data_IF_940057835085
#
_entry.id   IF_940057835085
#
_cell.length_a   1.000
_cell.length_b   1.000
_cell.length_c   1.000
_cell.angle_alpha   90.00
_cell.angle_beta   90.00
_cell.angle_gamma   90.00
#
_symmetry.space_group_name_H-M   'P 1'
#
loop_
_entity.id
_entity.type
_entity.pdbx_description
1 polymer ?
#
# COMPACT_ATOMS: atom_id res chain seq x y z
N UNK A 1 -76.88 8.83 -25.08
CA UNK A 1 -75.68 8.49 -25.01
C UNK A 1 -75.36 8.31 -23.84
N UNK A 2 -74.72 7.06 -23.09
CA UNK A 2 -74.05 6.31 -21.77
C UNK A 2 -72.73 6.55 -22.47
N UNK A 3 -71.88 6.68 -21.96
CA UNK A 3 -70.39 6.29 -21.88
C UNK A 3 -70.12 5.48 -20.77
N UNK A 4 -69.53 4.03 -21.74
CA UNK A 4 -68.79 3.27 -20.45
C UNK A 4 -67.26 3.41 -19.73
N UNK A 5 -67.24 3.10 -18.98
CA UNK A 5 -65.89 3.29 -18.14
C UNK A 5 -65.30 2.18 -18.10
N UNK A 6 -63.99 1.99 -18.86
CA UNK A 6 -63.32 0.94 -18.95
C UNK A 6 -62.18 1.03 -17.92
N UNK A 7 -62.07 -0.01 -16.94
CA UNK A 7 -60.65 0.01 -16.15
C UNK A 7 -59.86 -0.80 -16.89
N UNK A 8 -58.38 -0.15 -17.07
CA UNK A 8 -57.31 -0.55 -17.34
C UNK A 8 -56.56 -1.89 -16.46
N UNK A 9 -56.42 -2.66 -17.25
CA UNK A 9 -56.07 -4.31 -16.66
C UNK A 9 -54.63 -4.15 -15.78
N UNK A 10 -55.33 -5.32 -15.04
CA UNK A 10 -54.31 -5.43 -14.00
C UNK A 10 -52.67 -6.42 -14.53
N UNK A 11 -51.82 -5.36 -14.12
CA UNK A 11 -50.30 -5.70 -14.48
C UNK A 11 -50.02 -7.40 -13.45
N UNK A 12 -50.36 -8.04 -14.14
CA UNK A 12 -50.22 -9.59 -12.94
C UNK A 12 -48.29 -9.49 -12.63
N UNK A 13 -48.81 -9.61 -11.00
CA UNK A 13 -47.43 -10.08 -10.11
C UNK A 13 -46.56 -11.42 -11.14
N UNK A 14 -44.86 -10.75 -11.72
CA UNK A 14 -44.47 -11.67 -12.08
C UNK A 14 -43.66 -12.52 -10.75
N UNK A 15 -44.03 -13.35 -10.31
CA UNK A 15 -43.57 -14.34 -9.46
C UNK A 15 -41.99 -14.54 -9.84
N UNK A 16 -41.35 -13.61 -9.16
CA UNK A 16 -39.59 -13.42 -9.62
C UNK A 16 -39.31 -15.19 -8.52
N UNK A 17 -38.18 -15.62 -8.61
CA UNK A 17 -38.27 -16.97 -7.65
C UNK A 17 -37.39 -16.63 -6.31
N UNK A 18 -37.88 -16.55 -5.48
CA UNK A 18 -37.49 -16.38 -4.18
C UNK A 18 -35.99 -17.05 -4.01
N UNK A 19 -35.01 -16.26 -4.85
CA UNK A 19 -33.34 -16.94 -4.54
C UNK A 19 -33.30 -17.02 -2.91
N UNK A 20 -32.78 -17.94 -2.16
CA UNK A 20 -32.63 -17.45 -1.07
C UNK A 20 -31.07 -16.96 -0.78
N UNK A 21 -31.23 -16.15 -0.06
CA UNK A 21 -29.79 -15.42 0.65
C UNK A 21 -28.47 -16.21 0.06
N UNK A 22 -28.54 -17.37 0.63
CA UNK A 22 -27.90 -18.30 1.08
C UNK A 22 -27.06 -18.88 -0.36
N UNK A 23 -28.05 -19.30 -1.42
CA UNK A 23 -27.77 -19.77 -2.86
C UNK A 23 -26.97 -18.32 -3.96
N UNK A 24 -27.40 -17.26 -3.14
CA UNK A 24 -26.80 -16.23 -4.20
C UNK A 24 -25.19 -16.20 -3.69
N UNK A 25 -24.82 -16.07 -2.31
CA UNK A 25 -23.71 -15.89 -1.75
C UNK A 25 -22.81 -17.29 -2.13
N UNK A 26 -22.65 -18.31 -2.03
CA UNK A 26 -22.20 -19.60 -2.64
C UNK A 26 -21.85 -19.28 -4.31
N UNK A 27 -23.11 -18.98 -5.11
CA UNK A 27 -22.64 -18.33 -6.16
C UNK A 27 -21.47 -17.46 -6.67
N UNK A 28 -21.49 -16.71 -5.50
CA UNK A 28 -20.42 -15.33 -5.55
C UNK A 28 -18.88 -16.01 -5.26
N UNK A 29 -19.02 -16.77 -4.10
CA UNK A 29 -18.06 -17.25 -3.35
C UNK A 29 -17.18 -18.44 -4.66
N UNK A 30 -17.74 -19.11 -5.03
CA UNK A 30 -17.53 -19.99 -6.69
C UNK A 30 -16.69 -18.84 -7.60
N UNK A 31 -17.14 -18.10 -7.84
CA UNK A 31 -17.12 -17.12 -8.73
C UNK A 31 -15.84 -16.08 -8.49
N UNK A 32 -15.72 -15.78 -6.94
CA UNK A 32 -14.60 -15.11 -6.41
C UNK A 32 -12.90 -15.54 -6.53
N UNK A 33 -13.75 -16.88 -5.28
CA UNK A 33 -12.20 -17.48 -5.08
C UNK A 33 -12.27 -18.99 -6.22
N UNK A 34 -12.92 -19.10 -7.77
CA UNK A 34 -12.35 -19.70 -8.07
C UNK A 34 -12.41 -21.27 -8.19
N UNK A 35 -13.65 -21.44 -7.00
CA UNK A 35 -14.07 -23.07 -6.53
C UNK A 35 -15.07 -23.34 -7.35
N UNK A 36 -15.47 -25.02 -7.46
CA UNK A 36 -16.81 -25.42 -7.92
C UNK A 36 -17.45 -24.91 -7.26
N UNK A 37 -19.04 -24.75 -7.98
CA UNK A 37 -21.15 -24.14 -6.66
C UNK A 37 -20.37 -25.43 -6.16
N UNK A 38 -20.16 -26.61 -6.29
CA UNK A 38 -20.28 -27.57 -5.33
C UNK A 38 -20.22 -28.02 -3.88
N UNK A 39 -18.13 -27.34 -4.12
CA UNK A 39 -17.21 -27.27 -3.19
C UNK A 39 -17.59 -26.08 -2.21
N UNK A 40 -18.06 -25.11 -2.85
CA UNK A 40 -19.10 -23.70 -2.15
C UNK A 40 -20.11 -24.40 -1.40
N UNK A 41 -20.64 -25.00 -2.06
CA UNK A 41 -21.79 -25.40 -1.30
C UNK A 41 -21.92 -26.30 -0.03
N UNK A 42 -20.73 -27.36 0.26
CA UNK A 42 -20.13 -27.88 1.13
C UNK A 42 -19.90 -26.91 2.49
N UNK A 43 -19.41 -25.85 2.13
CA UNK A 43 -18.66 -25.26 3.03
C UNK A 43 -20.00 -25.17 4.45
N UNK A 44 -19.45 -25.50 6.00
CA UNK A 44 -20.61 -25.08 7.08
C UNK A 44 -20.48 -23.94 7.07
N UNK A 45 -21.64 -23.28 7.19
CA UNK A 45 -21.85 -21.63 7.90
C UNK A 45 -21.16 -20.80 9.14
N UNK A 46 -20.73 -22.28 9.85
CA UNK A 46 -19.83 -22.16 11.06
C UNK A 46 -18.29 -21.42 10.78
N UNK A 47 -18.20 -22.06 9.39
CA UNK A 47 -16.37 -21.93 8.96
C UNK A 47 -16.67 -20.78 7.82
N UNK A 48 -17.51 -20.08 7.76
CA UNK A 48 -17.88 -19.88 5.94
C UNK A 48 -16.62 -18.03 6.27
N UNK A 49 -16.94 -17.55 7.46
CA UNK A 49 -16.22 -16.66 6.99
C UNK A 49 -14.47 -16.81 7.14
N UNK A 50 -14.20 -17.30 8.33
CA UNK A 50 -12.87 -18.32 7.90
C UNK A 50 -12.77 -18.71 6.80
N UNK A 51 -13.25 -19.54 5.99
CA UNK A 51 -13.15 -19.95 4.75
C UNK A 51 -12.81 -18.76 3.51
N UNK A 52 -13.30 -17.73 3.70
CA UNK A 52 -13.57 -16.12 3.01
C UNK A 52 -12.17 -15.45 3.37
N UNK A 53 -12.13 -15.59 4.82
CA UNK A 53 -10.76 -14.34 4.88
C UNK A 53 -9.39 -15.74 4.52
N UNK A 54 -9.28 -16.73 4.52
CA UNK A 54 -8.50 -17.31 4.27
C UNK A 54 -8.38 -17.56 2.93
N UNK A 55 -9.04 -17.48 1.75
CA UNK A 55 -9.35 -17.26 0.72
C UNK A 55 -8.82 -16.23 0.01
N UNK A 56 -9.20 -14.72 0.45
CA UNK A 56 -9.24 -13.64 0.44
C UNK A 56 -7.65 -13.14 0.70
N UNK A 57 -6.66 -13.89 1.93
CA UNK A 57 -5.65 -13.83 1.58
C UNK A 57 -4.41 -14.07 0.83
N UNK A 58 -5.00 -15.71 0.27
CA UNK A 58 -4.33 -16.44 -0.50
C UNK A 58 -4.01 -15.71 -1.97
N UNK A 59 -4.97 -14.85 -2.29
CA UNK A 59 -5.78 -13.79 -3.30
C UNK A 59 -4.35 -12.52 -3.08
N UNK A 60 -4.24 -11.63 -1.72
CA UNK A 60 -4.11 -10.80 -1.75
C UNK A 60 -1.82 -11.44 -2.12
N UNK A 61 -1.91 -12.83 -1.50
CA UNK A 61 -0.62 -12.96 -1.48
C UNK A 61 -0.08 -14.42 -2.71
N UNK A 62 -1.00 -14.14 -3.99
CA UNK A 62 -0.76 -14.71 -5.57
C UNK A 62 0.37 -14.42 -6.48
N UNK A 63 0.17 -12.66 -5.51
CA UNK A 63 0.61 -11.93 -7.14
C UNK A 63 -0.14 -11.70 -8.04
N UNK A 64 -1.29 -11.71 -8.44
CA UNK A 64 -2.16 -11.55 -9.61
C UNK A 64 -2.36 -10.54 -9.55
N UNK A 65 -2.77 -9.69 -10.52
CA UNK A 65 -3.30 -8.52 -10.06
C UNK A 65 -5.06 -8.79 -9.60
N UNK A 66 -5.03 -7.64 -8.84
CA UNK A 66 -6.40 -7.50 -8.38
C UNK A 66 -7.42 -6.84 -9.05
N UNK A 67 -7.97 -7.16 -10.13
CA UNK A 67 -9.18 -6.35 -10.57
C UNK A 67 -10.04 -5.48 -10.24
N UNK A 68 -10.33 -4.63 -10.26
CA UNK A 68 -11.50 -3.92 -9.62
C UNK A 68 -12.96 -4.37 -9.70
N UNK A 69 -13.06 -4.74 -10.55
CA UNK A 69 -14.89 -6.50 -10.06
C UNK A 69 -13.97 -7.23 -8.97
N UNK A 70 -12.92 -7.84 -9.21
CA UNK A 70 -12.16 -8.59 -7.85
C UNK A 70 -12.64 -7.88 -6.58
N UNK A 71 -11.96 -6.76 -6.66
CA UNK A 71 -11.74 -5.61 -5.22
C UNK A 71 -13.21 -5.50 -5.02
N UNK A 72 -14.14 -5.25 -5.50
CA UNK A 72 -15.46 -4.70 -5.26
C UNK A 72 -16.28 -6.27 -5.33
N UNK A 73 -15.96 -7.30 -5.71
CA UNK A 73 -16.83 -8.46 -5.21
C UNK A 73 -16.50 -8.91 -3.71
N UNK A 74 -15.50 -9.07 -3.94
CA UNK A 74 -14.87 -9.52 -2.21
C UNK A 74 -15.11 -8.62 -0.98
N UNK A 75 -15.08 -7.67 -1.63
CA UNK A 75 -15.76 -6.35 -0.34
C UNK A 75 -16.98 -6.88 -0.19
N UNK A 76 -18.19 -6.84 -1.65
CA UNK A 76 -19.20 -7.14 -0.76
C UNK A 76 -19.23 -8.33 -0.33
N UNK A 77 -18.64 -9.40 -0.71
CA UNK A 77 -18.86 -10.63 -0.13
C UNK A 77 -18.61 -10.47 1.46
N UNK A 78 -17.63 -9.83 2.05
CA UNK A 78 -17.41 -9.40 3.28
C UNK A 78 -18.46 -8.61 4.04
N UNK A 79 -18.51 -7.51 3.17
CA UNK A 79 -19.89 -6.16 4.15
C UNK A 79 -21.27 -6.59 3.42
N UNK A 80 -21.47 -6.90 2.33
CA UNK A 80 -22.61 -7.50 2.18
C UNK A 80 -23.69 -8.61 3.08
N UNK A 81 -22.27 -9.36 3.06
CA UNK A 81 -22.85 -10.48 3.58
C UNK A 81 -22.55 -11.31 4.68
N UNK A 82 -21.06 -11.49 5.06
CA UNK A 82 -20.63 -12.02 6.08
C UNK A 82 -20.96 -11.45 7.29
N UNK A 83 -20.82 -9.87 7.18
CA UNK A 83 -20.64 -8.82 8.49
C UNK A 83 -21.58 -7.41 7.81
N UNK A 84 -22.85 -7.21 7.87
CA UNK A 84 -23.84 -6.20 7.40
C UNK A 84 -23.72 -5.19 8.25
N UNK A 85 -22.96 -5.71 9.14
CA UNK A 85 -22.73 -4.81 10.43
C UNK A 85 -21.81 -3.87 9.87
N UNK A 86 -21.94 -2.53 10.13
CA UNK A 86 -20.87 -1.16 9.89
C UNK A 86 -19.84 -1.38 11.25
N UNK A 87 -20.20 -2.35 12.32
CA UNK A 87 -19.41 -1.96 13.41
C UNK A 87 -18.10 -2.76 13.23
N UNK A 88 -18.17 -4.16 12.74
CA UNK A 88 -17.01 -4.99 12.17
C UNK A 88 -16.00 -4.38 11.56
N UNK A 89 -16.74 -3.79 10.54
CA UNK A 89 -15.52 -2.83 9.43
C UNK A 89 -14.99 -1.48 10.17
N UNK A 90 -15.66 -0.84 10.82
CA UNK A 90 -15.30 0.36 11.81
C UNK A 90 -14.04 -0.20 12.72
N UNK A 91 -14.26 -1.31 13.41
CA UNK A 91 -13.29 -1.94 14.27
C UNK A 91 -11.75 -2.38 13.31
N UNK A 92 -11.90 -3.02 12.54
CA UNK A 92 -10.76 -2.77 11.31
C UNK A 92 -10.17 -1.33 10.90
N UNK A 93 -10.79 -0.71 10.85
CA UNK A 93 -10.36 0.92 10.41
C UNK A 93 -9.36 1.42 11.72
N UNK A 94 -9.87 0.82 13.13
CA UNK A 94 -9.26 1.44 13.92
C UNK A 94 -7.70 0.78 14.33
N UNK A 95 -7.43 -0.55 13.96
CA UNK A 95 -6.39 -1.36 14.17
C UNK A 95 -5.51 -2.08 13.49
N UNK A 96 -5.70 -1.32 12.18
CA UNK A 96 -4.75 -1.56 10.93
C UNK A 96 -3.09 -1.70 11.51
N UNK A 97 -2.79 -2.77 11.20
CA UNK A 97 -1.43 -3.16 11.44
C UNK A 97 -0.96 -3.18 9.42
N UNK A 98 -0.20 -1.88 9.43
CA UNK A 98 0.54 -1.58 8.37
C UNK A 98 1.58 -2.95 7.54
N UNK A 99 2.14 -3.81 8.41
CA UNK A 99 2.57 -4.86 7.81
C UNK A 99 1.70 -5.91 7.25
N UNK A 100 0.82 -6.31 8.50
CA UNK A 100 -0.30 -7.37 7.78
C UNK A 100 -1.40 -7.30 8.86
N UNK A 101 -2.11 -6.56 7.37
CA UNK A 101 -3.38 -5.98 7.66
C UNK A 101 -4.39 -6.96 7.40
N UNK A 102 -5.55 -7.32 8.08
CA UNK A 102 -6.65 -7.95 7.49
C UNK A 102 -7.13 -8.08 6.64
N UNK A 103 -7.51 -9.01 5.62
CA UNK A 103 -7.62 -9.26 4.72
C UNK A 103 -9.06 -8.57 4.20
N UNK A 104 -10.51 -8.46 5.07
CA UNK A 104 -11.24 -7.94 4.94
C UNK A 104 -10.95 -6.40 4.93
N UNK A 105 -10.25 -6.20 5.37
CA UNK A 105 -9.70 -4.60 5.90
C UNK A 105 -9.28 -3.66 3.77
N UNK A 106 -8.11 -4.73 4.13
CA UNK A 106 -7.68 -4.60 2.44
C UNK A 106 -8.97 -4.30 1.44
N UNK A 107 -9.66 -5.23 1.30
CA UNK A 107 -10.64 -4.99 0.41
C UNK A 107 -11.55 -4.25 0.44
N UNK A 108 -12.21 -4.02 1.73
CA UNK A 108 -13.30 -2.96 2.11
C UNK A 108 -12.19 -1.53 2.01
N UNK A 109 -11.23 -1.27 2.31
CA UNK A 109 -10.72 0.12 1.75
C UNK A 109 -10.36 0.40 1.08
N UNK A 110 -10.03 -0.55 -0.12
CA UNK A 110 -9.57 0.05 -1.33
C UNK A 110 -11.06 -0.03 -1.63
N UNK A 111 -11.95 -0.61 -1.93
CA UNK A 111 -13.46 -0.46 -2.92
C UNK A 111 -14.12 0.80 -2.04
N UNK A 112 -13.89 1.24 -0.87
CA UNK A 112 -13.99 2.53 -0.37
C UNK A 112 -13.18 3.78 -1.38
N UNK A 113 -12.17 3.82 -1.35
CA UNK A 113 -11.40 4.22 -2.43
C UNK A 113 -12.01 4.32 -4.05
N UNK A 114 -12.16 3.01 -4.44
CA UNK A 114 -12.85 3.32 -5.42
C UNK A 114 -13.92 3.78 -5.86
N UNK A 115 -14.74 3.89 -4.78
CA UNK A 115 -16.41 4.48 -5.20
C UNK A 115 -15.89 6.38 -4.73
N UNK A 116 -15.35 6.25 -4.00
CA UNK A 116 -14.58 7.81 -4.14
C UNK A 116 -14.46 8.59 -5.54
N UNK A 117 -13.58 7.51 -6.10
CA UNK A 117 -12.93 7.82 -7.93
C UNK A 117 -14.23 7.52 -9.03
N UNK A 118 -15.41 6.14 -8.54
CA UNK A 118 -16.03 5.67 -9.42
C UNK A 118 -17.06 6.62 -10.14
N UNK A 119 -17.51 8.11 -9.94
CA UNK A 119 -18.09 8.80 -10.11
C UNK A 119 -17.36 9.58 -11.47
N UNK A 120 -16.36 9.40 -12.04
CA UNK A 120 -15.95 8.86 -13.30
C UNK A 120 -15.22 8.40 -14.12
N UNK A 121 -16.04 6.73 -13.80
CA UNK A 121 -15.87 5.78 -14.75
C UNK A 121 -14.88 5.55 -15.13
N UNK A 122 -13.46 5.99 -15.08
CA UNK A 122 -11.97 5.77 -15.69
C UNK A 122 -11.56 6.50 -14.15
N UNK A 123 -10.33 5.70 -14.23
CA UNK A 123 -8.87 6.35 -13.36
C UNK A 123 -7.98 7.62 -14.28
N UNK A 124 -8.38 7.83 -15.55
CA UNK A 124 -7.62 8.60 -16.52
C UNK A 124 -8.76 9.84 -16.09
N UNK A 125 -9.85 10.01 -16.28
CA UNK A 125 -11.36 10.88 -16.21
C UNK A 125 -11.28 11.38 -14.57
N UNK A 126 -10.93 10.35 -13.68
CA UNK A 126 -10.49 10.89 -12.67
C UNK A 126 -9.37 12.40 -12.15
N UNK A 127 -8.35 11.52 -12.78
CA UNK A 127 -7.29 12.80 -12.94
C UNK A 127 -7.64 14.09 -14.08
N UNK A 128 -8.64 14.01 -14.56
CA UNK A 128 -8.95 14.96 -15.39
C UNK A 128 -9.99 15.91 -14.79
N UNK A 129 -10.93 15.29 -13.54
CA UNK A 129 -11.68 15.45 -12.59
C UNK A 129 -11.05 16.03 -11.84
N UNK A 130 -9.79 15.74 -10.87
CA UNK A 130 -8.88 16.37 -10.17
C UNK A 130 -8.74 18.17 -10.65
N UNK A 131 -8.15 17.63 -11.53
CA UNK A 131 -7.13 18.55 -12.70
C UNK A 131 -8.16 19.91 -12.88
N UNK A 132 -9.60 19.67 -13.41
CA UNK A 132 -10.39 20.64 -13.12
C UNK A 132 -11.03 20.88 -12.08
N UNK A 133 -11.26 20.10 -11.11
CA UNK A 133 -11.77 20.77 -9.48
C UNK A 133 -10.30 21.65 -9.05
N UNK A 134 -9.32 21.29 -9.16
CA UNK A 134 -8.37 22.45 -8.65
C UNK A 134 -7.79 23.61 -9.37
N UNK A 135 -8.11 23.87 -10.48
CA UNK A 135 -8.01 24.41 -11.59
C UNK A 135 -9.21 25.73 -11.30
N UNK A 136 -10.39 24.79 -10.80
CA UNK A 136 -11.84 25.66 -10.77
C UNK A 136 -11.98 26.69 -9.36
N UNK A 137 -10.94 25.98 -8.66
CA UNK A 137 -10.54 27.23 -7.14
C UNK A 137 -9.42 27.53 -6.97
N UNK A 138 -9.49 28.64 -6.97
CA UNK A 138 -8.25 29.40 -6.84
C UNK A 138 -7.28 28.99 -5.35
N UNK A 139 -8.05 29.44 -4.56
CA UNK A 139 -7.52 28.03 -3.03
C UNK A 139 -6.89 27.49 -3.19
N UNK A 140 -7.58 26.51 -3.44
CA UNK A 140 -6.84 25.23 -3.63
C UNK A 140 -5.33 25.13 -5.05
N UNK A 141 -5.80 25.67 -5.89
CA UNK A 141 -4.64 26.23 -6.71
C UNK A 141 -3.37 26.55 -6.10
N UNK A 142 -3.61 27.57 -5.46
CA UNK A 142 -2.70 28.59 -5.04
C UNK A 142 -2.11 27.46 -4.00
N UNK A 143 -2.65 27.09 -2.99
CA UNK A 143 -2.22 25.81 -2.21
C UNK A 143 -0.92 25.01 -3.02
N UNK A 144 -1.60 24.57 -4.11
CA UNK A 144 -0.87 23.28 -4.76
C UNK A 144 0.10 23.40 -5.79
N UNK A 145 0.43 25.21 -5.86
CA UNK A 145 1.22 25.66 -7.01
C UNK A 145 2.64 26.36 -5.65
N UNK A 146 2.26 26.41 -4.43
CA UNK A 146 3.13 27.05 -3.27
C UNK A 146 4.23 26.07 -3.00
N UNK A 147 5.54 25.95 -3.33
CA UNK A 147 6.66 25.07 -3.18
C UNK A 147 6.62 25.14 -2.01
N UNK A 148 6.35 25.92 -0.94
CA UNK A 148 6.27 25.92 0.41
C UNK A 148 4.94 24.92 0.92
N UNK A 149 4.03 24.96 0.64
CA UNK A 149 2.59 24.53 0.50
C UNK A 149 2.22 22.83 0.58
N UNK A 150 1.66 22.01 1.15
CA UNK A 150 1.53 21.11 0.78
C UNK A 150 0.36 20.77 1.41
N UNK A 151 -0.80 19.81 0.93
CA UNK A 151 -2.16 19.20 1.86
C UNK A 151 -2.01 18.38 2.96
N UNK A 152 -0.97 17.83 2.82
CA UNK A 152 -0.62 17.46 4.51
C UNK A 152 -0.37 18.95 5.52
N UNK A 153 0.28 19.37 5.26
CA UNK A 153 0.63 20.74 6.25
C UNK A 153 -0.82 21.40 6.61
N UNK A 154 -1.41 21.90 5.83
CA UNK A 154 -2.70 22.16 5.62
C UNK A 154 -3.65 21.73 6.63
N UNK A 155 -3.87 20.38 6.03
CA UNK A 155 -5.08 19.64 7.20
C UNK A 155 -4.34 19.43 8.88
N UNK A 156 -2.78 19.30 8.72
CA UNK A 156 -2.13 19.63 10.65
C UNK A 156 -2.75 20.77 10.89
N UNK A 157 -2.52 22.28 9.83
CA UNK A 157 -3.00 23.58 10.08
C UNK A 157 -4.52 23.41 10.64
N UNK A 158 -5.24 23.05 10.04
CA UNK A 158 -6.51 22.67 10.15
C UNK A 158 -7.14 22.23 11.65
N UNK A 159 -6.66 21.16 11.69
CA UNK A 159 -6.74 20.49 12.64
C UNK A 159 -6.22 21.24 14.12
N UNK A 160 -5.02 21.67 13.87
CA UNK A 160 -4.56 22.52 15.45
C UNK A 160 -4.97 23.94 15.44
N UNK A 161 -5.15 24.12 14.39
CA UNK A 161 -6.56 25.83 14.74
C UNK A 161 -8.21 25.64 14.28
N UNK A 162 -8.73 24.32 14.70
CA UNK A 162 -10.20 24.41 14.39
C UNK A 162 -10.97 25.28 15.15
N UNK A 163 -10.47 25.39 16.94
CA UNK A 163 -11.39 26.08 17.43
C UNK A 163 -11.17 27.24 17.74
N UNK A 164 -10.01 27.80 16.92
CA UNK A 164 -9.42 29.14 16.98
C UNK A 164 -10.85 30.31 16.27
N UNK A 165 -10.90 31.26 17.00
CA UNK A 165 -12.10 31.62 16.43
C UNK A 165 -11.82 32.69 15.43
N UNK A 166 -10.73 32.85 15.19
CA UNK A 166 -10.52 33.59 13.58
C UNK A 166 -10.23 33.22 12.37
N UNK A 167 -10.01 31.63 12.54
CA UNK A 167 -10.26 30.58 11.54
C UNK A 167 -11.44 29.66 11.33
N UNK A 168 -12.30 30.05 11.92
CA UNK A 168 -13.58 29.03 12.02
C UNK A 168 -14.69 29.19 11.16
N UNK A 169 -14.73 30.43 10.31
CA UNK A 169 -15.28 30.48 9.06
C UNK A 169 -14.13 29.43 7.95
N UNK A 170 -12.86 30.14 7.35
CA UNK A 170 -12.43 29.38 7.15
C UNK A 170 -11.45 28.14 6.75
N UNK A 171 -11.28 27.04 7.89
CA UNK A 171 -10.87 25.81 8.07
C UNK A 171 -12.40 24.79 7.48
N UNK A 172 -13.40 25.13 7.84
CA UNK A 172 -14.68 23.97 7.34
C UNK A 172 -14.94 24.26 5.80
N UNK A 173 -14.68 25.39 5.61
CA UNK A 173 -14.74 25.80 3.96
C UNK A 173 -13.65 24.82 3.26
N UNK A 174 -12.06 25.28 3.38
CA UNK A 174 -11.17 24.66 3.01
C UNK A 174 -11.09 23.08 3.34
N UNK A 175 -11.42 22.22 4.44
CA UNK A 175 -11.26 21.11 4.59
C UNK A 175 -12.41 20.49 4.09
N UNK A 176 -13.36 21.07 3.62
CA UNK A 176 -14.58 20.53 2.73
C UNK A 176 -13.91 20.27 1.24
N UNK A 177 -13.31 21.66 0.56
CA UNK A 177 -12.60 21.90 -0.53
C UNK A 177 -11.92 20.37 -0.78
N UNK A 178 -10.73 20.20 0.30
CA UNK A 178 -9.85 19.06 0.47
C UNK A 178 -10.40 17.79 -0.10
N UNK A 179 -11.29 17.61 1.02
CA UNK A 179 -12.00 16.22 1.11
C UNK A 179 -13.24 15.83 -0.26
N UNK A 180 -13.80 17.23 -0.96
CA UNK A 180 -14.28 16.68 -1.90
C UNK A 180 -13.12 16.64 -3.34
N UNK A 181 -11.95 16.76 -3.54
CA UNK A 181 -11.33 16.82 -4.32
C UNK A 181 -10.88 15.31 -4.57
N UNK A 182 -11.34 14.73 -5.75
CA UNK A 182 -11.31 13.02 -5.99
C UNK A 182 -10.22 12.56 -5.67
N UNK A 183 -9.10 12.66 -5.84
CA UNK A 183 -7.50 12.71 -6.32
C UNK A 183 -6.61 13.73 -5.63
N UNK A 184 -5.19 12.81 -4.56
CA UNK A 184 -4.45 14.09 -4.76
C UNK A 184 -3.02 13.36 -5.64
N UNK A 185 -2.11 13.85 -6.40
CA UNK A 185 -0.67 13.32 -6.71
C UNK A 185 -0.48 13.25 -4.96
N UNK A 186 0.46 12.43 -5.14
CA UNK A 186 2.11 12.20 -3.80
C UNK A 186 2.63 13.37 -3.82
N UNK A 187 2.66 13.93 -4.72
CA UNK A 187 3.20 15.74 -4.74
C UNK A 187 2.51 16.74 -4.58
N UNK A 188 1.10 16.81 -4.63
CA UNK A 188 0.54 17.55 -3.98
C UNK A 188 0.08 17.27 -2.59
N UNK A 189 0.11 16.03 -2.06
CA UNK A 189 -0.17 15.57 -0.59
C UNK A 189 1.15 16.21 0.05
N UNK A 190 2.08 15.81 -0.16
CA UNK A 190 3.75 15.91 0.09
C UNK A 190 4.52 17.00 0.26
N UNK A 191 4.47 17.57 -1.81
CA UNK A 191 5.06 18.13 -1.69
C UNK A 191 6.49 18.01 -2.59
N UNK A 192 7.35 18.61 -2.84
CA UNK A 192 8.43 18.01 -3.64
C UNK A 192 8.61 18.11 -5.00
N UNK A 193 10.02 17.77 -6.14
CA UNK A 193 9.86 17.81 -7.15
C UNK A 193 9.91 16.49 -7.44
N UNK A 194 8.86 14.98 -6.98
CA UNK A 194 8.86 14.08 -7.09
C UNK A 194 8.51 13.58 -8.86
N UNK A 195 9.15 12.80 -10.04
CA UNK A 195 9.21 12.86 -11.00
C UNK A 195 8.16 11.58 -10.99
N UNK A 196 8.00 11.18 -10.28
CA UNK A 196 7.22 9.31 -10.47
C UNK A 196 6.04 10.22 -9.97
N UNK A 197 4.86 9.54 -11.30
CA UNK A 197 3.57 9.69 -10.61
C UNK A 197 3.11 8.74 -9.50
N UNK A 198 2.48 9.54 -8.40
CA UNK A 198 1.73 8.48 -6.81
C UNK A 198 0.17 9.11 -7.10
N UNK A 199 -0.31 8.90 -6.19
CA UNK A 199 -1.51 9.03 -6.25
C UNK A 199 -1.83 8.55 -4.71
N UNK A 200 -2.42 9.89 -4.07
CA UNK A 200 -2.65 9.40 -2.62
C UNK A 200 -4.55 9.03 -2.68
N UNK A 201 -4.72 7.52 -2.32
CA UNK A 201 -5.90 7.19 -2.73
C UNK A 201 -6.63 7.32 -1.14
N UNK A 202 -8.00 7.88 -1.35
CA UNK A 202 -8.73 8.34 0.44
C UNK A 202 -9.93 7.17 0.37
N UNK A 203 -10.37 7.10 1.92
CA UNK A 203 -11.59 6.54 1.48
C UNK A 203 -12.75 7.56 1.48
N UNK A 204 -14.15 7.32 0.98
CA UNK A 204 -15.14 7.90 1.04
C UNK A 204 -15.75 8.51 1.99
N UNK A 205 -15.75 7.92 3.10
CA UNK A 205 -16.53 8.46 4.44
C UNK A 205 -15.64 9.40 5.14
N UNK A 206 -14.48 9.50 5.39
CA UNK A 206 -13.83 10.14 6.26
C UNK A 206 -12.93 11.10 5.37
N UNK A 207 -12.62 10.71 4.19
CA UNK A 207 -11.33 11.25 3.32
C UNK A 207 -10.20 11.28 3.89
N UNK A 208 -9.83 10.11 4.93
CA UNK A 208 -8.72 9.73 5.25
C UNK A 208 -7.65 9.23 4.29
N UNK A 209 -6.49 8.95 4.18
CA UNK A 209 -5.17 8.51 3.65
C UNK A 209 -5.26 7.42 4.05
N UNK A 210 -5.83 5.98 2.88
CA UNK A 210 -5.92 4.51 2.74
C UNK A 210 -4.65 3.96 2.30
N UNK A 211 -4.26 4.45 0.91
CA UNK A 211 -3.62 3.77 0.12
C UNK A 211 -2.11 5.15 -0.84
N UNK A 212 -1.13 4.14 -1.22
CA UNK A 212 -0.40 5.31 -2.08
C UNK A 212 -0.49 4.60 -3.49
N UNK A 213 -0.85 4.91 -4.70
CA UNK A 213 -1.19 3.97 -5.70
C UNK A 213 -0.04 4.53 -6.70
N UNK A 214 0.49 3.63 -6.91
CA UNK A 214 1.48 4.37 -8.55
C UNK A 214 1.63 3.22 -9.53
N UNK A 215 0.82 4.08 -10.55
CA UNK A 215 0.49 2.87 -11.66
C UNK A 215 2.03 2.86 -12.16
N UNK A 216 1.43 1.46 -12.88
CA UNK A 216 2.41 1.31 -14.10
C UNK A 216 2.38 2.39 -15.50
N UNK A 217 4.07 2.80 -15.92
CA UNK A 217 3.54 3.54 -17.21
C UNK A 217 3.27 2.58 -18.43
N UNK A 218 1.79 3.09 -19.13
CA UNK A 218 1.75 2.12 -19.67
C UNK A 218 1.87 3.46 -21.42
N UNK A 219 2.43 2.48 -22.34
CA UNK A 219 2.28 3.23 -23.41
C UNK A 219 1.22 3.69 -24.13
N UNK A 220 0.60 4.23 -24.16
CA UNK A 220 -0.62 4.78 -24.91
C UNK A 220 -0.15 4.57 -25.90
N UNK A 221 -1.38 4.04 -27.26
CA UNK A 221 -1.19 3.68 -28.12
C UNK A 221 -1.19 4.73 -29.22
N UNK A 222 -1.06 6.08 -29.06
CA UNK A 222 -0.92 7.24 -29.95
C UNK A 222 0.42 7.40 -29.64
N UNK A 223 1.62 6.82 -29.14
CA UNK A 223 3.04 7.36 -29.76
C UNK A 223 3.56 8.31 -28.74
N UNK A 224 2.80 8.98 -27.69
CA UNK A 224 3.12 9.53 -26.46
C UNK A 224 3.29 8.87 -25.36
N UNK A 225 4.81 8.33 -24.62
CA UNK A 225 4.77 8.09 -23.54
C UNK A 225 4.02 9.28 -22.38
N UNK A 226 2.77 8.77 -21.91
CA UNK A 226 2.06 9.35 -20.40
C UNK A 226 2.98 9.21 -19.52
N UNK A 227 2.90 9.95 -18.38
CA UNK A 227 3.97 9.87 -17.61
C UNK A 227 3.40 8.83 -16.11
N UNK A 228 4.22 7.59 -16.47
CA UNK A 228 4.12 6.80 -15.34
C UNK A 228 5.71 6.35 -14.77
N UNK A 229 5.71 5.60 -13.43
CA UNK A 229 7.18 5.43 -12.78
C UNK A 229 7.95 4.66 -13.95
N UNK A 230 9.30 4.44 -13.97
CA UNK A 230 10.15 3.62 -15.02
C UNK A 230 10.13 2.67 -15.53
N UNK A 231 8.86 2.30 -16.68
CA UNK A 231 8.53 0.77 -16.69
C UNK A 231 7.55 0.08 -16.25
N UNK A 232 7.39 -0.92 -16.56
CA UNK A 232 6.68 -2.04 -15.39
C UNK A 232 7.33 -2.98 -14.48
N UNK A 233 8.75 -2.79 -14.84
CA UNK A 233 9.87 -3.19 -13.53
C UNK A 233 10.09 -2.24 -12.53
N UNK A 234 9.63 -0.89 -12.06
CA UNK A 234 9.47 -0.29 -10.91
C UNK A 234 8.50 -0.87 -10.10
N UNK A 235 7.15 -0.91 -10.72
CA UNK A 235 5.89 -1.47 -10.45
C UNK A 235 6.33 -2.99 -10.00
N UNK A 236 6.73 -3.37 -10.05
CA UNK A 236 6.73 -5.03 -9.98
C UNK A 236 7.78 -5.07 -9.18
N UNK A 237 8.89 -4.23 -9.01
CA UNK A 237 9.67 -4.17 -7.69
C UNK A 237 8.81 -4.05 -6.70
N UNK A 238 7.90 -2.77 -6.54
CA UNK A 238 7.44 -2.44 -5.02
C UNK A 238 6.59 -3.53 -4.17
N UNK A 239 6.11 -4.31 -5.16
CA UNK A 239 5.25 -5.47 -4.93
C UNK A 239 5.90 -6.67 -4.56
N UNK A 240 7.11 -6.94 -5.45
CA UNK A 240 8.10 -7.76 -4.90
C UNK A 240 8.81 -7.92 -3.58
N UNK A 241 9.36 -6.65 -3.62
CA UNK A 241 9.70 -6.21 -2.05
C UNK A 241 8.99 -6.72 -1.01
N UNK A 242 7.08 -6.31 -1.05
CA UNK A 242 6.67 -6.85 -0.14
C UNK A 242 6.34 -8.13 0.13
N UNK A 243 6.29 -9.16 -1.30
CA UNK A 243 5.74 -10.35 -1.57
C UNK A 243 7.17 -11.34 -0.95
N UNK A 244 8.37 -10.77 -0.68
CA UNK A 244 9.53 -10.94 0.06
C UNK A 244 9.17 -11.12 1.26
N UNK A 245 8.41 -10.20 1.62
CA UNK A 245 8.47 -9.78 2.99
C UNK A 245 7.17 -11.01 3.50
N UNK A 246 7.09 -12.31 3.28
CA UNK A 246 6.12 -13.04 3.55
C UNK A 246 5.84 -13.58 5.29
N UNK A 247 7.09 -13.71 5.77
CA UNK A 247 6.98 -13.48 7.27
C UNK A 247 6.59 -12.19 7.90
N UNK A 248 6.43 -11.46 7.25
CA UNK A 248 5.87 -9.86 7.72
C UNK A 248 6.75 -9.35 9.26
N UNK A 249 7.87 -9.40 8.77
CA UNK A 249 9.07 -9.06 10.30
C UNK A 249 9.81 -8.09 9.27
N UNK A 250 9.79 -7.86 8.16
CA UNK A 250 10.47 -6.34 7.85
C UNK A 250 9.79 -5.30 7.84
N UNK A 251 10.15 -4.12 8.13
CA UNK A 251 9.43 -2.81 8.91
C UNK A 251 8.94 -2.28 7.27
N UNK A 252 8.16 -3.14 6.41
CA UNK A 252 7.80 -2.55 5.36
C UNK A 252 6.15 -2.36 5.45
N UNK A 253 5.11 -1.60 4.83
CA UNK A 253 4.11 -1.43 4.46
C UNK A 253 3.10 -2.55 3.27
N UNK A 254 2.29 -3.16 3.49
CA UNK A 254 1.35 -4.00 2.69
C UNK A 254 1.14 -3.09 1.34
N UNK A 255 1.71 -4.02 0.55
CA UNK A 255 1.74 -3.22 -1.26
C UNK A 255 0.84 -4.86 -1.91
N UNK A 256 -0.04 -4.15 -3.04
CA UNK A 256 -0.09 -5.31 -3.59
C UNK A 256 -0.53 -4.82 -5.06
N UNK A 257 -0.49 -5.58 -5.73
CA UNK A 257 -0.27 -5.31 -7.14
C UNK A 257 -1.67 -5.46 -7.58
N UNK A 258 -2.82 -4.34 -8.05
CA UNK A 258 -4.09 -4.16 -8.29
C UNK A 258 -4.27 -3.05 -9.95
N UNK A 259 -5.56 -3.06 -10.15
CA UNK A 259 -6.05 -2.82 -11.56
C UNK A 259 -7.52 -1.72 -10.97
N UNK A 260 -7.33 -0.71 -11.04
CA UNK A 260 -8.10 0.45 -10.67
C UNK A 260 -8.57 1.02 -11.69
N UNK A 261 -9.93 0.76 -12.28
CA UNK A 261 -10.81 1.39 -13.49
C UNK A 261 -9.79 1.60 -14.47
N UNK A 262 -8.86 0.54 -14.77
CA UNK A 262 -8.27 0.24 -15.90
C UNK A 262 -6.50 0.64 -16.00
N UNK A 263 -6.04 0.86 -14.61
CA UNK A 263 -4.81 1.26 -14.43
C UNK A 263 -4.21 0.46 -13.58
N UNK A 264 -3.29 -0.77 -14.32
CA UNK A 264 -2.73 -1.20 -13.46
C UNK A 264 -1.40 -0.48 -12.65
N UNK A 265 -0.90 -0.95 -11.57
CA UNK A 265 -0.14 -0.46 -10.46
C UNK A 265 0.38 -1.23 -9.42
N UNK A 266 0.91 -1.02 -8.11
CA UNK A 266 0.87 -1.22 -7.16
C UNK A 266 0.49 0.08 -5.85
N UNK A 267 -0.54 -0.78 -5.06
CA UNK A 267 -1.17 0.27 -3.48
C UNK A 267 -0.54 -0.25 -2.55
N UNK A 268 -0.13 0.74 -2.29
CA UNK A 268 1.15 0.56 -0.60
C UNK A 268 0.16 1.05 0.45
N UNK A 269 -0.33 0.51 1.49
CA UNK A 269 -0.91 0.91 3.21
C UNK A 269 -0.80 2.51 3.26
N UNK A 270 -0.84 3.25 3.30
CA UNK A 270 -0.42 4.32 3.95
C UNK A 270 -0.26 4.48 4.99
N UNK A 271 0.79 4.83 5.52
CA UNK A 271 1.52 4.89 6.75
C UNK A 271 0.72 5.79 7.56
N UNK A 272 -0.46 6.04 8.28
CA UNK A 272 -0.92 7.27 9.14
C UNK A 272 -0.03 7.25 10.31
N UNK A 273 0.00 8.34 10.85
CA UNK A 273 0.65 8.91 12.43
C UNK A 273 2.21 8.93 12.02
N UNK A 274 2.62 9.16 10.40
CA UNK A 274 4.40 9.10 10.95
C UNK A 274 4.77 10.41 11.43
N UNK A 275 5.82 10.84 12.17
CA UNK A 275 6.04 11.54 13.00
C UNK A 275 7.68 11.70 12.49
N UNK A 276 7.96 13.49 12.53
CA UNK A 276 9.30 13.79 12.26
C UNK A 276 9.73 13.79 13.62
N UNK A 277 11.25 13.10 13.51
CA UNK A 277 12.04 13.22 14.46
C UNK A 277 12.57 14.83 15.30
N UNK A 278 12.62 14.95 16.37
CA UNK A 278 12.94 15.93 16.92
C UNK A 278 14.90 15.25 17.72
N UNK A 279 15.86 15.87 17.55
CA UNK A 279 16.86 15.41 17.90
C UNK A 279 17.13 14.94 19.04
N UNK A 280 16.00 14.60 20.34
CA UNK A 280 16.17 14.37 21.67
C UNK A 280 15.21 12.72 21.02
N UNK A 281 14.83 12.75 20.36
CA UNK A 281 14.19 11.35 19.75
C UNK A 281 14.85 10.01 19.39
N UNK A 282 15.67 11.02 18.51
CA UNK A 282 16.71 9.75 17.69
C UNK A 282 17.03 8.74 18.63
N UNK A 283 17.70 8.70 20.08
CA UNK A 283 18.12 7.62 21.17
C UNK A 283 16.95 6.69 21.12
N UNK A 284 15.40 6.89 20.87
CA UNK A 284 14.49 6.24 21.71
C UNK A 284 13.58 5.22 20.13
N UNK A 285 14.78 5.50 18.90
CA UNK A 285 14.08 4.47 17.83
C UNK A 285 14.80 3.21 17.94
N UNK A 286 13.85 2.42 17.52
CA UNK A 286 14.33 1.04 17.89
C UNK A 286 14.90 0.61 16.94
N UNK A 287 16.20 -0.25 17.55
CA UNK A 287 17.33 -1.00 17.24
C UNK A 287 16.90 -1.85 15.85
N UNK A 288 16.12 -2.79 16.89
CA UNK A 288 16.15 -3.92 16.56
C UNK A 288 15.14 -3.51 14.60
N UNK A 289 13.75 -2.38 15.02
CA UNK A 289 13.25 -2.05 13.98
C UNK A 289 14.65 -1.57 12.89
N UNK A 290 15.55 -0.42 13.12
CA UNK A 290 16.62 0.15 11.93
C UNK A 290 17.30 -1.03 11.54
N UNK A 291 17.58 -2.40 12.32
CA UNK A 291 18.42 -3.36 11.67
C UNK A 291 17.68 -4.36 11.11
N UNK A 292 16.22 -4.46 11.28
CA UNK A 292 15.56 -5.44 10.34
C UNK A 292 15.20 -4.40 9.26
N UNK A 293 15.32 -3.02 8.99
CA UNK A 293 15.19 -2.39 7.81
C UNK A 293 16.47 -2.45 6.93
N UNK A 294 17.80 -2.33 7.63
CA UNK A 294 18.94 -2.78 7.12
C UNK A 294 18.96 -3.77 6.85
N UNK A 295 18.86 -4.82 6.96
CA UNK A 295 18.63 -6.18 6.39
C UNK A 295 17.81 -6.46 5.10
N UNK A 296 17.13 -5.61 5.22
CA UNK A 296 15.69 -5.52 4.03
C UNK A 296 16.65 -4.94 3.20
N UNK A 297 17.10 -3.71 3.26
CA UNK A 297 17.71 -3.10 1.91
C UNK A 297 19.07 -3.70 1.80
N UNK A 298 19.87 -4.33 2.37
CA UNK A 298 20.95 -4.85 2.39
C UNK A 298 20.71 -6.23 1.36
N UNK A 299 20.04 -7.05 2.00
CA UNK A 299 19.51 -8.31 0.80
C UNK A 299 18.94 -8.35 -0.42
N UNK A 300 18.00 -6.87 -0.79
CA UNK A 300 17.07 -6.96 -1.48
C UNK A 300 17.53 -5.37 -2.73
N UNK A 301 19.09 -5.04 -2.10
CA UNK A 301 19.85 -3.94 -2.96
C UNK A 301 19.18 -2.64 -2.80
N UNK A 302 18.79 -2.20 -1.90
CA UNK A 302 17.93 -0.99 -1.95
C UNK A 302 19.07 0.39 -2.33
N UNK A 303 18.93 0.96 -3.52
CA UNK A 303 19.75 2.26 -3.55
C UNK A 303 19.53 3.32 -3.45
N UNK A 304 18.27 3.75 -2.93
CA UNK A 304 17.59 5.34 -2.98
C UNK A 304 16.87 5.63 -1.49
N UNK A 305 17.53 4.73 -0.59
CA UNK A 305 17.39 4.46 0.81
C UNK A 305 17.57 6.11 1.35
N UNK A 306 16.96 6.85 1.03
CA UNK A 306 17.40 8.12 1.49
C UNK A 306 16.24 8.82 2.80
N UNK A 307 16.31 9.96 3.48
CA UNK A 307 15.22 10.13 4.65
C UNK A 307 13.68 11.00 4.60
N UNK A 308 13.78 10.49 2.90
CA UNK A 308 11.75 10.60 2.55
C UNK A 308 11.54 9.45 2.33
N UNK A 309 12.19 8.30 2.04
CA UNK A 309 11.68 6.66 1.88
C UNK A 309 11.79 6.01 3.19
N UNK A 310 11.95 6.60 4.22
CA UNK A 310 11.45 6.28 5.42
C UNK A 310 11.38 7.13 6.31
N UNK A 311 9.54 6.59 7.09
CA UNK A 311 8.80 7.28 8.19
C UNK A 311 9.10 6.45 9.29
N UNK A 312 9.27 7.19 10.50
CA UNK A 312 8.44 7.39 11.93
C UNK A 312 7.53 7.47 12.41
N UNK A 313 7.12 6.26 12.93
CA UNK A 313 6.19 5.80 13.71
C UNK A 313 6.15 5.62 15.54
N UNK A 314 5.58 6.02 16.18
CA UNK A 314 5.88 5.81 17.49
C UNK A 314 4.40 5.44 18.18
N UNK A 315 4.57 3.99 18.88
CA UNK A 315 3.78 3.31 19.79
C UNK A 315 4.24 3.26 20.81
N UNK A 316 3.57 3.60 22.15
CA UNK A 316 3.76 4.13 23.64
C UNK A 316 5.37 4.95 24.07
N UNK A 317 6.15 4.53 24.13
CA UNK A 317 7.45 4.72 24.13
C UNK A 317 8.55 4.35 23.37
N UNK A 318 8.09 3.41 22.58
CA UNK A 318 9.02 3.21 21.42
C UNK A 318 8.89 3.73 20.10
N UNK A 319 9.74 4.17 19.20
CA UNK A 319 9.87 4.93 18.01
C UNK A 319 9.93 4.10 16.69
N UNK A 320 9.04 3.49 16.31
CA UNK A 320 9.22 2.46 15.15
C UNK A 320 9.53 3.00 13.27
N UNK A 321 10.69 2.26 12.85
CA UNK A 321 11.13 3.09 11.62
C UNK A 321 10.29 1.99 10.82
N UNK A 322 9.82 2.73 9.30
CA UNK A 322 8.77 1.77 8.30
C UNK A 322 10.12 2.62 7.05
N UNK A 323 10.36 1.41 6.35
CA UNK A 323 10.76 1.67 4.91
C UNK A 323 9.37 1.52 3.89
N UNK A 324 9.59 2.63 3.21
CA UNK A 324 8.86 3.16 2.12
C UNK A 324 9.45 3.58 0.92
N UNK A 325 8.73 3.39 -0.70
CA UNK A 325 9.64 3.62 -1.83
C UNK A 325 10.45 2.25 -2.15
N UNK A 326 10.24 1.35 -2.77
CA UNK A 326 10.79 0.08 -2.83
C UNK A 326 11.07 0.17 -4.48
N UNK A 327 10.98 0.85 -5.10
CA UNK A 327 11.13 0.65 -6.36
C UNK A 327 12.37 0.57 -7.13
N UNK A 328 13.71 0.73 -6.13
CA UNK A 328 14.66 0.99 -6.37
C UNK A 328 15.31 -0.36 -5.85
N UNK A 329 14.81 -1.25 -5.56
CA UNK A 329 15.04 -2.81 -4.51
C UNK A 329 15.39 -3.38 -6.01
N UNK A 330 16.06 -4.44 -5.80
CA UNK A 330 16.43 -5.16 -6.48
C UNK A 330 17.31 -4.84 -8.10
N UNK A 331 17.38 -3.91 -8.34
CA UNK A 331 18.49 -3.18 -9.38
C UNK A 331 19.96 -2.95 -8.75
N UNK A 332 20.48 -4.02 -10.05
CA UNK A 332 22.02 -3.90 -10.11
C UNK A 332 22.94 -2.74 -11.07
N UNK A 333 22.36 -1.55 -10.62
CA UNK A 333 22.13 -0.68 -12.43
C UNK A 333 23.70 0.12 -11.95
N UNK A 334 24.48 -0.21 -11.07
CA UNK A 334 26.13 0.21 -10.70
C UNK A 334 25.96 1.35 -9.99
N UNK A 335 24.61 1.82 -9.46
CA UNK A 335 24.78 3.29 -8.19
C UNK A 335 25.06 2.48 -6.76
N UNK A 336 26.07 3.25 -5.86
CA UNK A 336 26.13 2.79 -4.46
C UNK A 336 25.13 2.37 -3.54
N UNK A 337 25.09 1.39 -3.00
CA UNK A 337 24.12 1.35 -2.11
C UNK A 337 24.35 3.19 -1.24
N UNK A 338 23.03 3.46 -0.64
CA UNK A 338 23.03 4.47 -0.38
C UNK A 338 21.62 4.32 0.88
N UNK A 339 22.24 4.41 2.53
CA UNK A 339 21.13 4.33 3.46
C UNK A 339 21.54 5.26 4.20
N UNK A 340 20.55 6.65 4.43
CA UNK A 340 20.80 7.63 5.24
C UNK A 340 19.96 7.13 6.52
N UNK A 341 19.73 7.08 6.97
CA UNK A 341 19.29 5.89 8.29
C UNK A 341 20.63 5.67 9.20
N UNK A 342 21.56 5.32 8.74
CA UNK A 342 22.88 5.19 8.93
C UNK A 342 23.58 5.80 9.98
N UNK A 343 22.72 7.19 9.68
CA UNK A 343 22.80 8.48 10.81
C UNK A 343 22.73 7.78 11.96
N UNK A 344 21.79 6.96 12.71
CA UNK A 344 21.56 6.59 13.80
C UNK A 344 22.84 5.73 14.54
N UNK A 345 23.70 6.26 14.70
CA UNK A 345 25.27 5.64 14.97
C UNK A 345 24.69 4.37 16.09
N UNK A 346 23.72 4.84 17.32
CA UNK A 346 23.64 3.69 17.94
C UNK A 346 23.16 2.71 18.18
N UNK A 347 22.12 2.63 16.73
CA UNK A 347 21.86 0.95 16.40
C UNK A 347 22.92 0.14 15.50
N UNK A 348 23.75 0.67 14.86
CA UNK A 348 24.89 0.42 13.69
C UNK A 348 26.45 0.61 14.67
N UNK A 349 26.46 0.79 15.34
CA UNK A 349 27.95 0.47 16.48
C UNK A 349 27.74 -0.63 17.39
N UNK A 350 26.35 -1.13 17.04
CA UNK A 350 26.36 -2.60 18.00
C UNK A 350 26.32 -3.84 17.14
N UNK A 351 26.43 -4.71 17.61
CA UNK A 351 26.81 -6.19 16.79
C UNK A 351 25.10 -6.18 16.76
N UNK A 352 24.59 -7.00 15.39
CA UNK A 352 23.78 -7.43 14.83
C UNK A 352 22.81 -8.30 15.91
N UNK A 353 22.05 -8.15 16.20
CA UNK A 353 20.71 -8.75 16.92
C UNK A 353 20.44 -10.00 16.47
N UNK A 354 20.64 -11.01 17.66
CA UNK A 354 20.26 -12.87 17.38
C UNK A 354 18.98 -12.91 16.78
N UNK A 355 17.67 -11.89 17.74
CA UNK A 355 16.66 -11.77 16.90
C UNK A 355 15.86 -12.05 15.49
N UNK A 356 17.23 -11.26 15.03
CA UNK A 356 17.23 -11.32 12.78
C UNK A 356 17.92 -12.77 12.44
N UNK A 357 18.12 -13.69 13.20
CA UNK A 357 18.27 -14.85 12.83
C UNK A 357 17.07 -15.19 11.51
N UNK A 358 15.89 -15.17 12.44
CA UNK A 358 15.28 -15.85 11.64
C UNK A 358 15.10 -14.55 9.72
N UNK A 359 15.43 -13.74 10.07
CA UNK A 359 15.28 -12.72 8.52
C UNK A 359 16.16 -13.63 7.36
N UNK A 360 17.50 -13.85 7.79
CA UNK A 360 18.45 -14.93 6.85
C UNK A 360 18.47 -16.37 7.13
N UNK A 361 17.20 -16.79 7.80
CA UNK A 361 17.00 -18.57 7.74
C UNK A 361 17.48 -19.15 6.32
N UNK A 362 17.66 -20.48 6.25
CA UNK A 362 17.87 -20.66 5.05
C UNK A 362 16.66 -21.31 4.55
N UNK A 363 15.12 -21.36 5.27
CA UNK A 363 14.12 -21.16 4.86
C UNK A 363 13.87 -19.96 3.68
N UNK A 364 13.58 -19.10 4.62
CA UNK A 364 13.77 -17.79 4.31
C UNK A 364 14.44 -17.55 2.71
N UNK A 365 15.50 -17.87 2.63
CA UNK A 365 16.36 -17.12 1.72
C UNK A 365 16.13 -18.43 0.25
N UNK A 366 15.60 -19.86 1.05
CA UNK A 366 14.78 -20.12 -0.51
C UNK A 366 13.53 -19.90 -0.82
N UNK A 367 12.63 -19.16 0.25
CA UNK A 367 11.27 -18.42 -0.71
C UNK A 367 11.22 -17.26 -0.77
N UNK A 368 12.33 -16.40 -0.59
CA UNK A 368 13.06 -15.08 -1.43
C UNK A 368 13.01 -15.70 -2.80
N UNK A 369 14.08 -16.46 -2.52
CA UNK A 369 15.02 -16.88 -4.30
C UNK A 369 13.60 -17.17 -4.89
N UNK A 370 12.65 -18.19 -4.60
CA UNK A 370 11.62 -18.83 -5.50
C UNK A 370 10.91 -17.59 -5.96
N UNK A 371 10.55 -16.62 -4.92
CA UNK A 371 9.81 -15.50 -5.17
C UNK A 371 10.26 -14.71 -6.16
N UNK A 372 11.86 -14.43 -6.21
CA UNK A 372 12.18 -13.16 -6.84
C UNK A 372 12.32 -14.02 -8.79
N UNK A 373 12.39 -15.31 -8.64
CA UNK A 373 12.88 -16.01 -9.70
C UNK A 373 10.93 -16.29 -10.20
N UNK A 374 10.37 -16.53 -10.07
CA UNK A 374 8.80 -16.11 -10.03
C UNK A 374 8.32 -14.75 -10.73
N UNK A 375 8.84 -13.44 -10.38
CA UNK A 375 8.94 -12.29 -10.69
C UNK A 375 9.46 -11.67 -11.20
N UNK A 376 10.56 -13.09 -12.10
CA UNK A 376 11.29 -12.40 -13.20
C UNK A 376 12.45 -11.28 -12.52
N UNK A 377 13.29 -11.04 -11.50
CA UNK A 377 14.22 -10.91 -11.23
C UNK A 377 14.97 -11.15 -11.88
N UNK A 378 16.41 -10.48 -11.84
CA UNK A 378 17.66 -10.74 -12.58
C UNK A 378 17.96 -11.77 -11.58
N UNK A 379 18.96 -13.13 -12.23
CA UNK A 379 19.83 -13.99 -11.92
C UNK A 379 20.93 -13.32 -10.70
N UNK A 380 21.27 -12.15 -10.93
CA UNK A 380 22.37 -11.34 -10.13
C UNK A 380 22.26 -10.78 -9.01
N UNK A 381 20.94 -10.26 -9.17
CA UNK A 381 20.24 -9.95 -8.39
C UNK A 381 19.77 -11.06 -6.63
N UNK A 382 19.25 -12.07 -7.47
CA UNK A 382 19.52 -13.27 -6.36
C UNK A 382 20.96 -13.84 -6.22
N UNK A 383 21.80 -13.61 -6.70
CA UNK A 383 23.09 -14.25 -6.57
C UNK A 383 23.28 -13.32 -5.14
N UNK A 384 23.24 -11.47 -5.36
CA UNK A 384 23.51 -10.68 -4.42
C UNK A 384 22.94 -11.03 -3.49
N UNK A 385 21.61 -11.36 -2.99
CA UNK A 385 20.79 -11.33 -2.45
C UNK A 385 21.42 -12.67 -1.39
N UNK A 386 21.48 -13.66 -1.85
CA UNK A 386 22.15 -14.59 -1.33
C UNK A 386 23.85 -14.92 -0.28
N UNK A 387 24.51 -13.83 -1.31
CA UNK A 387 25.73 -13.16 -1.11
C UNK A 387 26.01 -12.41 0.15
N UNK A 388 24.75 -11.45 0.39
CA UNK A 388 24.39 -10.58 1.36
C UNK A 388 24.11 -11.55 2.44
N UNK A 389 23.04 -12.13 2.33
CA UNK A 389 22.55 -13.30 3.32
C UNK A 389 23.81 -13.96 4.41
N UNK A 390 24.52 -14.43 3.79
CA UNK A 390 25.59 -15.57 4.04
C UNK A 390 26.62 -14.35 4.76
N UNK A 391 27.45 -13.40 4.68
CA UNK A 391 27.74 -12.47 5.09
C UNK A 391 27.21 -11.97 6.51
N UNK A 392 25.68 -11.72 6.37
CA UNK A 392 24.91 -11.27 7.39
C UNK A 392 24.86 -12.39 8.80
N UNK A 393 24.38 -13.71 8.23
CA UNK A 393 23.98 -14.60 9.01
C UNK A 393 25.41 -14.99 9.59
N UNK A 394 26.53 -14.94 9.09
CA UNK A 394 27.83 -15.41 9.82
C UNK A 394 28.58 -14.64 10.95
N UNK A 395 27.28 -13.05 10.85
CA UNK A 395 28.03 -12.12 11.63
C UNK A 395 27.21 -11.73 12.91
N UNK A 396 26.00 -12.60 12.99
CA UNK A 396 24.35 -12.45 13.77
C UNK A 396 24.89 -13.26 15.11
N UNK A 397 24.98 -12.15 16.09
CA UNK A 397 25.28 -12.78 17.42
C UNK A 397 26.85 -13.02 17.86
N UNK A 398 27.64 -12.34 16.52
CA UNK A 398 28.80 -12.05 16.80
C UNK A 398 29.20 -10.49 17.73
N UNK A 399 29.58 -10.62 18.65
CA UNK A 399 29.65 -9.71 19.50
C UNK A 399 30.73 -8.46 19.16
N UNK A 400 31.50 -9.09 18.11
CA UNK A 400 33.23 -8.26 17.85
C UNK A 400 32.86 -7.86 16.57
N UNK A 401 31.96 -7.45 15.76
CA UNK A 401 31.56 -6.95 14.58
C UNK A 401 30.54 -6.41 14.77
N UNK A 402 30.41 -5.26 14.49
CA UNK A 402 29.25 -4.17 14.26
C UNK A 402 28.71 -3.73 13.37
N UNK A 403 27.03 -3.79 13.04
CA UNK A 403 26.16 -3.60 12.00
C UNK A 403 26.85 -2.91 10.86
N UNK A 404 27.84 -1.71 11.33
CA UNK A 404 28.22 -0.79 10.19
C UNK A 404 29.83 -1.77 9.53
N UNK A 405 30.07 -2.23 10.30
CA UNK A 405 31.39 -3.16 9.94
C UNK A 405 30.77 -3.94 8.95
N UNK A 406 29.55 -4.87 9.09
CA UNK A 406 28.42 -5.53 8.06
C UNK A 406 28.38 -4.83 6.98
N UNK A 407 27.96 -3.62 7.33
CA UNK A 407 27.56 -2.60 5.84
C UNK A 407 29.08 -2.52 5.06
N UNK A 408 30.23 -1.92 5.81
CA UNK A 408 31.26 -1.51 4.76
C UNK A 408 31.86 -2.64 3.94
N UNK A 409 31.40 -3.79 4.72
CA UNK A 409 31.90 -5.28 4.14
C UNK A 409 31.43 -5.20 2.65
N UNK A 410 30.40 -5.14 3.04
CA UNK A 410 29.10 -5.26 2.06
C UNK A 410 29.17 -4.49 0.74
N UNK A 411 29.23 -3.33 1.47
CA UNK A 411 29.39 -1.57 0.17
C UNK A 411 30.46 -1.94 -0.63
N UNK A 412 31.66 -2.63 0.10
CA UNK A 412 32.88 -2.29 -0.79
C UNK A 412 32.95 -3.44 -1.92
N UNK A 413 31.88 -4.72 -1.72
CA UNK A 413 31.53 -5.76 -2.49
C UNK A 413 31.12 -5.50 -3.61
N UNK A 414 30.01 -4.82 -3.15
CA UNK A 414 28.52 -4.25 -4.06
C UNK A 414 29.15 -3.18 -5.02
N UNK A 415 30.13 -2.49 -5.01
CA UNK A 415 31.08 -1.29 -5.70
C UNK A 415 32.00 -2.05 -6.64
N UNK A 416 32.73 -2.92 -5.97
CA UNK A 416 33.44 -3.80 -6.94
C UNK A 416 33.18 -4.92 -7.71
N UNK A 417 31.69 -5.07 -7.49
CA UNK A 417 31.28 -6.26 -8.47
C UNK A 417 30.38 -6.27 -9.12
N UNK A 418 29.57 -4.70 -8.89
CA UNK A 418 28.79 -4.53 -10.05
C UNK A 418 28.39 -2.84 -9.96
N UNK A 419 29.87 -2.27 -10.10
CA UNK A 419 30.03 -0.87 -10.50
C UNK A 419 30.62 -1.14 -11.48
N UNK A 420 29.90 -0.96 -12.97
CA UNK A 420 30.74 -1.20 -13.84
C UNK A 420 30.95 0.02 -14.63
#
# INVERSE_FOLDING_TARGET
MSVQNNDPGGIGETNLPNVHPKTAMHGEISQLFNISIEEANQIPDQTLEEFCIDRAKRLLESGECLTTEKIEGVAYLFFGYLWPDIETYENLKQSVDPFNPHPAFVFGSLHECIEKIDPHHSFSSAIDGRDNYINSDQQLKGIIEDPNANIKKIIEFCQKNKENPQYSAVIPQLMTKINNCPLFTARDWFGGINIHEAYILRDRETSSCRWVFKPTAEKHQQGYMVIGSEGPENTNREYTAYALNHHKQFPIPATYFVDIMGYQGSVQLFVNNAIDLTYDQRGQVSTLDLQKLFIFDLLFSNLDRHNANYLFTQAENTINVIGIDHDACMSLDGRPLKLEYLEFSDAFNQPLMVELNELVSIENLNQYENKMRDRGMDETAIQWMRHAADVIRSQIGNNETTAMQVFEQLSKNFDEEHVI
#
